data_IF_318222276803
#
_entry.id   IF_318222276803
#
_cell.length_a   1.000
_cell.length_b   1.000
_cell.length_c   1.000
_cell.angle_alpha   90.00
_cell.angle_beta   90.00
_cell.angle_gamma   90.00
#
_symmetry.space_group_name_H-M   'P 1'
#
loop_
_entity.id
_entity.type
_entity.pdbx_description
1 polymer ?
#
# COMPACT_ATOMS: atom_id res chain seq x y z
N UNK A 1 -4.32 -16.04 -12.05
CA UNK A 1 -2.25 -16.13 -11.47
C UNK A 1 -1.26 -14.95 -11.63
N UNK A 2 -0.12 -14.85 -10.42
CA UNK A 2 1.00 -13.93 -10.10
C UNK A 2 1.52 -13.76 -10.90
N UNK A 3 2.00 -12.99 -11.87
CA UNK A 3 2.55 -12.69 -12.79
C UNK A 3 3.87 -11.83 -12.38
N UNK A 4 3.98 -11.25 -11.58
CA UNK A 4 5.28 -10.62 -10.21
C UNK A 4 4.99 -11.09 -8.89
N UNK A 5 5.39 -11.37 -8.44
CA UNK A 5 6.09 -11.79 -7.05
C UNK A 5 6.58 -11.06 -6.01
N UNK A 6 5.86 -11.08 -4.90
CA UNK A 6 6.09 -10.29 -4.34
C UNK A 6 7.83 -10.22 -3.26
N UNK A 7 8.68 -9.16 -3.42
CA UNK A 7 9.63 -9.52 -2.99
C UNK A 7 10.14 -8.66 -2.14
N UNK A 8 11.09 -8.72 -0.99
CA UNK A 8 11.42 -8.35 -0.40
C UNK A 8 12.42 -6.69 -0.96
N UNK A 9 12.02 -5.42 -0.48
CA UNK A 9 12.79 -4.37 -1.03
C UNK A 9 14.18 -4.49 -1.09
N UNK A 10 15.69 -4.06 -2.26
CA UNK A 10 16.43 -3.86 -2.01
C UNK A 10 16.81 -2.90 -0.82
N UNK A 11 15.95 -2.06 -0.62
CA UNK A 11 15.86 -0.98 0.95
C UNK A 11 16.13 -2.03 2.16
N UNK A 12 15.59 -2.69 2.33
CA UNK A 12 15.18 -3.29 3.49
C UNK A 12 16.60 -4.29 3.70
N UNK A 13 16.48 -5.10 2.24
CA UNK A 13 18.01 -5.55 2.69
C UNK A 13 18.82 -4.87 3.15
N UNK A 14 19.27 -3.75 2.35
CA UNK A 14 20.60 -3.30 2.83
C UNK A 14 20.45 -2.40 4.06
N UNK A 15 18.94 -2.16 4.47
CA UNK A 15 19.05 -1.27 6.16
C UNK A 15 19.24 -2.50 7.03
N UNK A 16 18.85 -3.69 6.32
CA UNK A 16 19.63 -4.84 7.91
C UNK A 16 20.72 -5.55 7.84
N UNK A 17 21.71 -5.10 6.63
CA UNK A 17 23.34 -5.67 6.16
C UNK A 17 23.83 -3.88 7.59
N UNK A 18 23.15 -2.92 6.97
CA UNK A 18 23.60 -2.00 7.74
C UNK A 18 23.38 -1.83 9.02
N UNK A 19 22.25 -2.38 9.94
CA UNK A 19 22.00 -2.34 11.40
C UNK A 19 23.15 -3.39 12.00
N UNK A 20 23.12 -4.65 10.98
CA UNK A 20 23.48 -5.97 11.54
C UNK A 20 25.33 -5.56 11.73
N UNK A 21 25.75 -4.29 10.90
CA UNK A 21 27.45 -4.00 10.88
C UNK A 21 27.66 -2.90 12.01
N UNK A 22 26.43 -2.04 12.00
CA UNK A 22 26.27 -1.07 12.88
C UNK A 22 26.96 -1.59 14.44
N UNK A 23 27.84 -1.22 15.42
CA UNK A 23 28.25 -1.03 16.38
C UNK A 23 27.13 -0.62 17.32
N UNK A 24 26.64 -0.77 18.61
CA UNK A 24 25.86 -0.92 19.30
C UNK A 24 25.63 0.27 19.93
N UNK A 25 26.31 1.20 20.54
CA UNK A 25 26.58 2.38 20.62
C UNK A 25 26.70 3.65 19.34
N UNK A 26 26.75 3.22 18.27
CA UNK A 26 26.83 3.76 17.32
C UNK A 26 25.58 4.72 17.56
N UNK A 27 25.99 6.35 17.10
CA UNK A 27 24.96 7.51 17.37
C UNK A 27 23.87 7.65 16.36
N UNK A 28 23.41 6.73 15.18
CA UNK A 28 22.84 6.26 14.62
C UNK A 28 21.99 4.96 14.16
N UNK A 29 22.43 3.94 15.33
CA UNK A 29 21.78 2.87 14.83
C UNK A 29 20.03 2.65 15.44
N UNK A 30 20.05 3.53 16.23
CA UNK A 30 18.20 3.28 16.67
C UNK A 30 17.69 4.08 15.59
N UNK A 31 17.87 4.95 14.51
CA UNK A 31 17.31 5.59 13.34
C UNK A 31 17.42 4.55 12.17
N UNK A 32 18.32 4.07 12.02
CA UNK A 32 18.45 2.42 10.99
C UNK A 32 17.70 1.82 11.86
N UNK A 33 17.86 0.88 12.89
CA UNK A 33 16.57 -0.24 13.31
C UNK A 33 15.38 0.45 13.39
N UNK A 34 14.93 1.82 13.38
CA UNK A 34 13.33 2.37 13.19
C UNK A 34 13.39 2.30 11.97
N UNK A 35 14.12 2.66 10.85
CA UNK A 35 13.87 3.15 9.57
C UNK A 35 13.76 1.49 9.00
N UNK A 36 14.28 0.70 9.46
CA UNK A 36 13.97 -0.98 9.38
C UNK A 36 12.60 -1.54 9.81
N UNK A 37 12.44 -1.35 10.85
CA UNK A 37 11.04 -1.64 11.37
C UNK A 37 9.86 -0.54 10.97
N UNK A 38 9.64 0.10 10.34
CA UNK A 38 8.79 0.76 9.71
C UNK A 38 8.51 0.40 8.71
N UNK A 39 9.57 -0.18 7.83
CA UNK A 39 9.98 -0.48 6.24
C UNK A 39 9.37 -2.48 6.40
N UNK A 40 9.40 -3.18 7.38
CA UNK A 40 9.28 -4.53 7.12
C UNK A 40 7.81 -4.46 7.95
N UNK A 41 7.56 -3.67 8.74
CA UNK A 41 6.02 -3.80 8.98
C UNK A 41 4.84 -3.24 7.82
N UNK A 42 5.60 -2.12 6.84
CA UNK A 42 4.84 -1.67 5.40
C UNK A 42 4.71 -3.19 4.87
N UNK A 43 5.93 -3.89 4.37
CA UNK A 43 5.69 -5.41 3.76
C UNK A 43 4.92 -6.38 4.60
N UNK A 44 5.18 -6.79 5.68
CA UNK A 44 4.08 -7.36 5.98
C UNK A 44 3.03 -6.90 6.04
N UNK A 45 2.85 -6.04 6.06
CA UNK A 45 1.46 -5.77 5.48
C UNK A 45 0.79 -5.99 3.99
N UNK A 46 1.57 -5.51 3.20
CA UNK A 46 1.44 -5.92 2.09
C UNK A 46 1.31 -7.78 1.72
N UNK A 47 2.03 -8.29 2.59
CA UNK A 47 1.96 -9.80 2.80
C UNK A 47 0.65 -10.46 3.46
N UNK A 48 -0.01 -9.82 3.94
CA UNK A 48 -1.30 -10.10 5.12
C UNK A 48 -2.54 -9.88 3.63
N UNK A 49 -2.39 -9.42 2.42
CA UNK A 49 -3.28 -9.33 1.40
C UNK A 49 -2.77 -10.03 0.94
N UNK A 50 -2.02 -10.64 0.84
CA UNK A 50 -1.54 -11.98 -0.39
C UNK A 50 -2.39 -13.28 -0.11
N UNK A 51 -2.73 -13.35 1.53
CA UNK A 51 -3.61 -14.44 2.08
C UNK A 51 -4.88 -14.33 1.19
N UNK A 52 -5.81 -13.29 0.96
CA UNK A 52 -7.09 -13.04 0.86
C UNK A 52 -6.81 -13.17 -1.40
N UNK A 53 -5.89 -12.34 -1.90
CA UNK A 53 -5.16 -12.59 -3.54
C UNK A 53 -5.37 -14.23 -3.74
N UNK A 54 -4.88 -15.47 -2.51
CA UNK A 54 -5.01 -16.51 -3.14
C UNK A 54 -6.51 -16.94 -3.50
N UNK A 55 -7.43 -16.50 -2.92
CA UNK A 55 -8.87 -17.03 -3.42
C UNK A 55 -9.10 -16.28 -4.58
N UNK A 56 -8.40 -15.26 -5.34
CA UNK A 56 -9.28 -15.13 -6.48
C UNK A 56 -8.89 -16.26 -7.63
N UNK A 57 -10.06 -16.27 -8.63
CA UNK A 57 -9.72 -16.94 -9.54
C UNK A 57 -9.15 -17.02 -10.72
N UNK A 58 -7.47 -18.09 -10.71
CA UNK A 58 -6.42 -17.66 -11.13
C UNK A 58 -6.72 -17.09 -12.83
N UNK A 59 -7.75 -17.55 -13.43
CA UNK A 59 -8.18 -17.73 -14.95
C UNK A 59 -8.47 -16.01 -15.34
N UNK A 60 -9.10 -15.69 -14.26
CA UNK A 60 -9.96 -14.70 -14.72
C UNK A 60 -9.08 -13.35 -14.00
N UNK A 61 -7.72 -13.44 -13.30
CA UNK A 61 -6.95 -12.65 -12.37
C UNK A 61 -5.90 -12.60 -12.68
N UNK A 62 -4.91 -11.69 -13.19
CA UNK A 62 -3.26 -11.12 -12.94
C UNK A 62 -2.98 -10.35 -12.44
N UNK A 63 -1.83 -10.91 -11.28
CA UNK A 63 -1.31 -10.27 -10.05
C UNK A 63 -0.22 -9.90 -10.58
N UNK A 64 0.39 -8.37 -9.95
CA UNK A 64 1.27 -7.49 -9.96
C UNK A 64 1.56 -7.39 -8.74
N UNK A 65 3.03 -7.34 -8.53
CA UNK A 65 3.66 -7.14 -6.70
C UNK A 65 4.28 -6.03 -6.92
N UNK A 66 4.33 -5.05 -6.33
CA UNK A 66 5.45 -3.57 -6.31
C UNK A 66 5.65 -3.30 -7.51
N UNK A 67 4.59 -2.97 -8.41
CA UNK A 67 5.17 -2.41 -9.67
C UNK A 67 5.90 -0.95 -9.68
N UNK A 68 7.10 -0.67 -10.40
CA UNK A 68 7.92 0.83 -10.09
C UNK A 68 7.91 0.56 -11.75
N UNK A 69 6.82 1.99 -12.25
CA UNK A 69 6.58 2.73 -13.57
C UNK A 69 7.52 4.09 -13.44
N UNK A 70 8.05 3.90 -14.58
CA UNK A 70 8.31 5.73 -15.48
C UNK A 70 7.37 5.94 -16.04
N UNK A 71 6.78 7.29 -15.39
CA UNK A 71 6.20 8.15 -16.97
C UNK A 71 6.75 9.02 -17.46
N UNK A 72 8.34 8.89 -17.73
CA UNK A 72 9.46 9.21 -18.51
C UNK A 72 10.21 10.58 -17.53
N UNK A 73 9.27 11.31 -16.42
CA UNK A 73 9.95 12.51 -15.26
C UNK A 73 10.38 11.85 -14.34
N UNK A 74 9.15 10.81 -13.48
CA UNK A 74 9.78 10.52 -12.44
C UNK A 74 8.80 9.03 -12.47
N UNK A 75 9.05 8.37 -11.47
CA UNK A 75 8.97 7.04 -11.40
C UNK A 75 7.83 6.60 -10.13
N UNK A 76 6.08 6.28 -10.47
CA UNK A 76 5.47 5.66 -9.43
C UNK A 76 5.29 4.18 -8.97
N UNK A 77 4.90 4.20 -7.87
CA UNK A 77 4.89 2.84 -7.56
C UNK A 77 3.59 2.29 -6.98
N UNK A 78 2.78 0.74 -7.65
CA UNK A 78 1.81 0.50 -7.18
C UNK A 78 1.89 -0.77 -6.04
N UNK A 79 1.70 -1.22 -4.70
CA UNK A 79 1.77 -2.06 -4.27
C UNK A 79 1.40 -3.40 -4.59
N UNK A 80 0.08 -3.52 -5.47
CA UNK A 80 -0.56 -4.43 -5.61
C UNK A 80 -1.33 -3.96 -7.01
N UNK A 81 -1.12 -4.37 -8.49
CA UNK A 81 -2.33 -4.68 -9.19
C UNK A 81 -2.99 -5.57 -9.66
N UNK A 82 -3.78 -5.52 -9.62
CA UNK A 82 -4.86 -6.90 -10.26
C UNK A 82 -5.12 -5.89 -11.57
N UNK A 83 -5.39 -6.99 -12.98
CA UNK A 83 -5.64 -7.12 -14.16
C UNK A 83 -6.82 -8.55 -14.42
N UNK A 84 -7.75 -7.62 -15.21
CA UNK A 84 -8.43 -8.66 -15.27
C UNK A 84 -8.65 -8.45 -17.13
N UNK A 85 -9.95 -9.52 -17.65
CA UNK A 85 -10.01 -8.97 -19.07
C UNK A 85 -10.53 -7.60 -19.37
N UNK A 86 -11.36 -7.20 -18.75
CA UNK A 86 -11.77 -5.38 -18.33
C UNK A 86 -11.28 -4.49 -17.96
N UNK A 87 -10.67 -5.14 -17.13
CA UNK A 87 -10.25 -3.95 -15.78
C UNK A 87 -9.08 -4.02 -14.96
N UNK A 88 -8.37 -2.75 -14.56
CA UNK A 88 -7.40 -3.00 -13.63
C UNK A 88 -7.92 -2.27 -12.42
N UNK A 89 -7.15 -3.19 -11.74
CA UNK A 89 -7.75 -2.79 -9.58
C UNK A 89 -6.57 -2.77 -9.23
N UNK A 90 -5.93 -1.01 -8.74
CA UNK A 90 -4.85 -0.47 -7.65
C UNK A 90 -5.86 -1.23 -6.05
N UNK A 91 -4.63 -1.74 -5.81
CA UNK A 91 -4.46 -1.84 -4.25
C UNK A 91 -3.41 -0.91 -3.70
N UNK A 92 -3.79 -0.35 -3.41
CA UNK A 92 -2.93 0.74 -2.01
C UNK A 92 -2.94 0.17 -0.67
N UNK A 93 -1.82 -0.66 -0.14
CA UNK A 93 -1.98 -1.05 1.57
C UNK A 93 -1.87 -0.50 2.47
N UNK A 94 -2.47 -0.38 3.41
CA UNK A 94 -1.95 0.60 4.62
C UNK A 94 -1.63 -0.78 6.01
N UNK A 95 -0.83 -0.30 6.54
CA UNK A 95 -0.52 -1.36 7.50
C UNK A 95 -0.43 -0.21 9.01
N UNK A 96 -1.80 0.34 8.95
CA UNK A 96 -1.80 1.25 10.67
C UNK A 96 -2.49 0.30 11.43
N UNK A 97 -2.22 1.01 12.63
CA UNK A 97 -2.77 0.39 13.75
C UNK A 97 -3.93 1.71 14.80
N UNK A 98 -4.21 1.46 15.59
CA UNK A 98 -5.32 2.62 16.46
C UNK A 98 -6.37 2.77 15.54
N UNK A 99 -6.83 4.01 15.85
CA UNK A 99 -8.11 4.99 15.23
C UNK A 99 -7.78 5.23 13.73
N UNK A 100 -8.02 5.37 12.44
CA UNK A 100 -7.74 6.09 11.49
C UNK A 100 -9.00 6.82 11.12
N UNK A 101 -8.63 8.47 11.13
CA UNK A 101 -10.26 9.57 10.77
C UNK A 101 -9.86 9.64 9.29
N UNK A 102 -10.74 9.38 8.57
CA UNK A 102 -10.45 10.04 6.94
C UNK A 102 -10.96 11.54 6.87
N UNK A 103 -10.64 12.75 6.57
CA UNK A 103 -10.85 14.09 6.87
C UNK A 103 -10.92 14.22 5.65
N UNK A 104 -11.76 13.99 4.47
CA UNK A 104 -12.16 14.25 2.92
C UNK A 104 -11.57 15.67 2.45
N UNK A 105 -12.35 16.26 3.28
CA UNK A 105 -12.31 17.71 3.10
C UNK A 105 -10.92 18.25 2.84
N UNK A 106 -9.95 17.80 3.76
CA UNK A 106 -8.67 18.32 4.06
C UNK A 106 -7.22 17.30 3.48
N UNK A 107 -7.93 16.54 2.59
CA UNK A 107 -7.28 15.86 1.83
C UNK A 107 -6.24 14.75 2.97
N UNK A 108 -6.92 14.85 4.19
CA UNK A 108 -5.82 13.67 5.19
C UNK A 108 -6.64 13.06 5.95
N UNK A 109 -5.77 11.94 6.66
CA UNK A 109 -6.13 10.82 7.54
C UNK A 109 -5.28 11.28 8.73
N UNK A 110 -6.18 11.49 10.18
CA UNK A 110 -5.79 11.45 11.27
C UNK A 110 -5.70 10.09 11.84
N UNK A 111 -4.60 9.55 12.65
CA UNK A 111 -4.05 8.43 13.17
C UNK A 111 -4.12 8.80 14.69
N UNK A 112 -4.69 8.14 15.59
CA UNK A 112 -4.54 7.86 16.68
C UNK A 112 -4.08 6.75 17.33
N UNK A 113 -3.48 6.64 18.14
CA UNK A 113 -2.54 5.47 18.47
C UNK A 113 -1.20 6.02 19.86
N UNK A 114 -1.84 5.17 21.10
CA UNK A 114 -1.40 5.13 22.65
C UNK A 114 -0.97 7.11 22.31
N UNK A 115 -2.52 7.51 22.22
CA UNK A 115 -2.88 8.89 22.90
C UNK A 115 -2.21 10.22 22.15
N UNK A 116 -1.64 9.49 21.05
CA UNK A 116 -0.87 10.45 20.33
C UNK A 116 -1.88 10.76 18.87
N UNK A 117 -1.50 11.63 18.15
CA UNK A 117 -2.59 12.15 16.81
C UNK A 117 -1.44 12.31 16.10
N UNK A 118 -1.49 11.95 14.75
CA UNK A 118 -0.76 12.22 13.75
C UNK A 118 -1.64 11.84 12.42
N UNK A 119 -1.41 13.40 11.65
CA UNK A 119 -1.74 13.51 10.38
C UNK A 119 -1.10 12.60 9.45
N UNK A 120 -1.37 11.92 8.65
CA UNK A 120 -0.77 11.48 6.98
C UNK A 120 -1.75 11.73 5.81
N UNK A 121 -1.24 11.58 4.72
CA UNK A 121 -1.43 12.30 3.53
C UNK A 121 -2.65 10.78 3.26
N UNK A 122 -3.72 11.24 2.24
CA UNK A 122 -4.71 10.32 2.44
C UNK A 122 -4.40 9.38 1.04
N UNK A 123 -4.32 8.34 1.67
CA UNK A 123 -4.45 6.82 0.93
C UNK A 123 -5.25 7.18 -0.52
N UNK A 124 -6.72 7.75 -0.43
CA UNK A 124 -7.52 7.42 -1.76
C UNK A 124 -6.65 8.24 -2.41
N UNK A 125 -6.54 9.58 -2.36
CA UNK A 125 -5.64 10.42 -3.05
C UNK A 125 -4.46 9.90 -3.61
N UNK A 126 -3.99 9.17 -2.70
CA UNK A 126 -2.77 8.30 -3.62
C UNK A 126 -2.83 7.87 -4.30
N UNK A 127 -3.94 6.48 -4.13
CA UNK A 127 -4.23 5.68 -4.74
C UNK A 127 -5.05 6.11 -6.71
N UNK A 128 -5.68 7.27 -6.11
CA UNK A 128 -6.11 8.19 -7.27
C UNK A 128 -4.99 8.34 -8.42
N UNK A 129 -3.95 9.13 -7.77
CA UNK A 129 -2.84 9.24 -8.58
C UNK A 129 -2.40 8.69 -9.08
N UNK A 130 -2.13 7.60 -8.40
CA UNK A 130 -1.31 6.27 -9.41
C UNK A 130 -2.03 5.37 -10.16
N UNK A 131 -3.49 5.48 -10.36
CA UNK A 131 -4.50 5.13 -11.27
C UNK A 131 -4.32 6.04 -12.35
N UNK A 132 -4.15 7.90 -12.71
CA UNK A 132 -3.92 8.54 -13.64
C UNK A 132 -2.58 8.26 -13.70
N UNK A 133 -1.43 7.75 -13.01
CA UNK A 133 -0.08 7.72 -13.48
C UNK A 133 0.00 6.50 -14.36
N UNK A 134 -0.41 5.36 -13.91
CA UNK A 134 -1.32 3.81 -14.89
C UNK A 134 -1.59 4.37 -16.25
N UNK A 135 -3.18 4.60 -16.22
CA UNK A 135 -3.53 5.39 -17.16
C UNK A 135 -2.67 5.94 -18.18
N UNK A 136 -1.76 7.10 -18.35
CA UNK A 136 -0.94 8.16 -18.89
C UNK A 136 -0.16 6.83 -19.66
N UNK A 137 0.36 5.88 -18.64
CA UNK A 137 1.49 4.99 -18.87
C UNK A 137 0.84 4.22 -19.89
N UNK A 138 -0.10 3.28 -19.65
CA UNK A 138 -0.66 2.18 -20.87
C UNK A 138 -0.98 3.41 -21.86
N UNK A 139 -1.17 4.65 -22.01
CA UNK A 139 -1.95 5.33 -23.79
C UNK A 139 -0.52 5.34 -23.94
N UNK A 140 0.56 6.09 -23.22
CA UNK A 140 2.08 6.27 -23.90
C UNK A 140 2.23 4.74 -24.30
N UNK A 141 2.19 3.74 -24.09
CA UNK A 141 2.60 2.39 -24.56
C UNK A 141 2.13 1.81 -25.30
N UNK A 142 1.05 2.31 -26.19
CA UNK A 142 0.10 2.39 -26.91
C UNK A 142 -1.30 1.28 -26.97
N UNK A 143 -1.54 0.96 -25.42
CA UNK A 143 -2.32 0.28 -24.76
C UNK A 143 -3.78 0.92 -25.05
N UNK A 144 -5.01 0.36 -25.60
CA UNK A 144 -6.51 1.00 -25.75
C UNK A 144 -6.83 1.55 -24.46
N UNK A 145 -7.71 2.09 -24.55
CA UNK A 145 -8.62 2.94 -22.78
C UNK A 145 -8.80 1.74 -22.28
N UNK A 146 -8.53 1.43 -20.80
CA UNK A 146 -8.67 0.52 -19.81
C UNK A 146 -8.77 1.27 -18.83
N UNK A 147 -10.39 0.46 -18.19
CA UNK A 147 -10.54 0.94 -16.86
C UNK A 147 -9.29 0.97 -15.66
N UNK A 148 -9.18 1.71 -15.07
CA UNK A 148 -8.34 1.74 -13.79
C UNK A 148 -8.91 1.95 -12.71
N UNK A 149 -9.26 1.31 -11.78
CA UNK A 149 -10.19 1.50 -10.70
C UNK A 149 -9.00 1.44 -9.58
N UNK A 150 -9.25 1.61 -8.07
CA UNK A 150 -8.50 1.72 -7.08
C UNK A 150 -9.47 1.34 -6.25
N UNK A 151 -8.38 0.83 -4.76
CA UNK A 151 -8.88 0.63 -3.35
C UNK A 151 -8.01 0.80 -2.31
N UNK A 152 -8.22 1.54 -1.43
CA UNK A 152 -7.45 1.65 -0.31
C UNK A 152 -7.66 -0.14 0.46
N UNK A 153 -6.82 -0.78 0.99
CA UNK A 153 -6.83 -1.79 2.25
C UNK A 153 -5.93 -1.60 2.67
N UNK A 154 -7.09 -1.61 4.19
CA UNK A 154 -5.98 -1.48 5.79
C UNK A 154 -5.49 -2.98 5.96
N UNK A 155 -4.79 -3.30 6.18
CA UNK A 155 -4.06 -4.53 6.64
C UNK A 155 -4.03 -5.32 7.85
N UNK A 156 -4.43 -4.09 8.59
CA UNK A 156 -4.32 -4.63 10.12
C UNK A 156 -5.60 -4.57 10.58
N UNK A 157 -6.14 -5.95 11.14
CA UNK A 157 -7.83 -6.41 11.53
C UNK A 157 -7.77 -5.05 12.75
N UNK A 158 -7.01 -4.93 13.58
CA UNK A 158 -7.08 -4.18 14.83
C UNK A 158 -7.68 -2.73 14.48
N UNK A 159 -7.75 -2.41 13.16
CA UNK A 159 -8.00 -0.67 13.20
C UNK A 159 -9.41 -0.08 12.99
N UNK A 160 -9.74 0.90 14.15
CA UNK A 160 -10.86 1.44 13.86
C UNK A 160 -10.42 2.76 12.86
N UNK A 161 -11.82 2.56 11.65
CA UNK A 161 -11.87 3.38 10.99
C UNK A 161 -13.27 4.37 11.04
N UNK A 162 -13.05 5.60 10.69
CA UNK A 162 -13.86 6.30 11.55
C UNK A 162 -14.24 7.59 9.76
N UNK A 163 -15.44 8.18 9.91
CA UNK A 163 -15.39 9.28 8.95
C UNK A 163 -16.44 9.98 9.20
N UNK A 164 -15.66 11.61 9.61
CA UNK A 164 -16.62 12.37 10.05
C UNK A 164 -18.50 12.42 9.36
N UNK A 165 -18.04 12.37 7.91
CA UNK A 165 -19.33 12.12 7.51
C UNK A 165 -20.05 10.53 7.27
N UNK A 166 -21.08 10.72 7.22
CA UNK A 166 -21.81 9.31 7.20
C UNK A 166 -21.49 8.33 5.83
N UNK A 167 -20.88 9.38 5.48
CA UNK A 167 -20.39 8.72 3.79
C UNK A 167 -19.17 7.81 4.26
N UNK A 168 -19.44 6.92 4.12
CA UNK A 168 -18.28 5.90 4.41
C UNK A 168 -17.78 5.98 2.74
N UNK A 169 -16.50 6.06 2.68
CA UNK A 169 -15.94 6.60 1.22
C UNK A 169 -15.84 4.56 0.65
N UNK A 170 -16.49 4.77 -0.90
CA UNK A 170 -17.14 3.83 -1.68
C UNK A 170 -15.52 2.82 -1.58
N UNK A 171 -14.31 3.16 -1.12
CA UNK A 171 -13.06 2.97 -2.08
C UNK A 171 -12.18 2.11 -1.05
N UNK A 172 -12.35 3.22 0.57
CA UNK A 172 -11.81 1.83 2.11
C UNK A 172 -12.15 0.53 1.81
N UNK A 173 -11.55 -0.13 2.37
CA UNK A 173 -11.84 -1.60 3.01
C UNK A 173 -10.61 -1.66 3.90
N UNK A 174 -11.21 -2.43 4.97
CA UNK A 174 -10.70 -3.30 6.22
C UNK A 174 -10.28 -4.78 5.40
N UNK A 175 -9.01 -5.26 6.02
CA UNK A 175 -9.23 -6.45 5.80
C UNK A 175 -9.54 -7.17 7.09
N UNK A 176 -10.66 -7.99 7.27
CA UNK A 176 -10.95 -8.59 8.32
C UNK A 176 -10.34 -9.16 9.06
N UNK A 177 -10.47 -9.39 10.49
CA UNK A 177 -9.71 -9.75 11.53
C UNK A 177 -10.14 -11.81 11.52
N UNK A 178 -8.44 -11.93 11.49
CA UNK A 178 -8.63 -13.64 11.68
C UNK A 178 -8.66 -13.49 13.30
N UNK A 179 -9.12 -14.19 13.89
CA UNK A 179 -9.65 -14.72 15.65
C UNK A 179 -8.97 -16.55 14.96
N UNK A 180 -7.52 -16.58 15.35
CA UNK A 180 -7.22 -18.22 15.46
C UNK A 180 -7.36 -18.30 16.89
#
# INVERSE_FOLDING_TARGET
MIKKERTVSGFIVKLEALVRRMPEMEPGRERAISQLNKRRAGYSGEQKLDYYLNFLDEKEYWIYHGLRLSNGSQFFQIDTLLLTKGSGIILEVKNWNGTIIFEPEFHQVIRIHNEKEKAFHDPISQAEHQSRQLKKWMAAHGFPDFPIEFAVVISSPSTIIKSPSNQTSKKSYACPSFVN
#
